data_IF_688143556479
#
_entry.id   IF_688143556479
#
_cell.length_a   1.000
_cell.length_b   1.000
_cell.length_c   1.000
_cell.angle_alpha   90.00
_cell.angle_beta   90.00
_cell.angle_gamma   90.00
#
_symmetry.space_group_name_H-M   'P 1'
#
loop_
_entity.id
_entity.type
_entity.pdbx_description
1 polymer ?
#
# COMPACT_ATOMS: atom_id res chain seq x y z
N UNK A 1 -3.82 -11.20 18.90
CA UNK A 1 -2.90 -10.31 18.76
C UNK A 1 -1.50 -11.16 18.53
N UNK A 2 -0.99 -11.70 18.11
CA UNK A 2 0.48 -12.42 18.21
C UNK A 2 1.58 -11.46 19.21
N UNK A 3 1.76 -11.90 20.34
CA UNK A 3 2.61 -11.79 21.12
C UNK A 3 4.02 -11.37 20.74
N UNK A 4 4.31 -12.52 20.48
CA UNK A 4 5.88 -12.74 19.94
C UNK A 4 6.07 -12.38 18.78
N UNK A 5 5.12 -12.08 17.57
CA UNK A 5 5.71 -11.86 16.48
C UNK A 5 4.36 -11.12 15.71
N UNK A 6 4.57 -9.83 15.78
CA UNK A 6 3.56 -9.10 15.30
C UNK A 6 3.37 -8.39 14.54
N UNK A 7 2.32 -8.52 13.18
CA UNK A 7 2.28 -8.13 12.23
C UNK A 7 1.84 -6.91 11.63
N UNK A 8 2.24 -5.72 11.69
CA UNK A 8 1.75 -4.91 10.51
C UNK A 8 1.82 -4.77 9.46
N UNK A 9 0.42 -4.48 9.11
CA UNK A 9 0.21 -4.73 7.50
C UNK A 9 -0.27 -2.82 7.03
N UNK A 10 0.22 -2.24 6.34
CA UNK A 10 0.16 -1.20 5.34
C UNK A 10 -0.28 -1.89 3.69
N UNK A 11 -1.88 -1.38 3.30
CA UNK A 11 -2.49 -1.83 2.46
C UNK A 11 -2.91 -0.16 1.09
N UNK A 12 -2.80 -0.26 0.43
CA UNK A 12 -2.88 1.30 -0.26
C UNK A 12 -2.25 1.15 -1.82
N UNK A 13 -2.49 2.19 -2.80
CA UNK A 13 -2.19 1.95 -4.20
C UNK A 13 -0.81 2.95 -4.33
N UNK A 14 -0.33 2.69 -5.20
CA UNK A 14 0.72 3.29 -5.87
C UNK A 14 0.76 4.57 -5.99
N UNK A 15 -0.24 5.87 -5.81
CA UNK A 15 -0.38 7.06 -5.60
C UNK A 15 -0.92 7.38 -4.48
N UNK A 16 -1.47 7.07 -3.47
CA UNK A 16 -1.53 7.53 -2.43
C UNK A 16 -1.15 7.75 -1.03
N UNK A 17 0.41 7.48 -1.51
CA UNK A 17 1.31 8.60 -0.75
C UNK A 17 1.91 7.31 0.61
N UNK A 18 2.54 6.19 -0.27
CA UNK A 18 2.87 4.94 0.44
C UNK A 18 4.23 5.42 0.88
N UNK A 19 5.07 6.18 0.35
CA UNK A 19 6.23 7.14 0.72
C UNK A 19 6.42 7.64 1.89
N UNK A 20 5.12 8.07 2.08
CA UNK A 20 4.92 8.68 3.46
C UNK A 20 4.88 7.94 4.31
N UNK A 21 3.85 6.28 4.27
CA UNK A 21 3.89 5.66 5.02
C UNK A 21 5.51 5.26 5.32
N UNK A 22 5.71 4.66 4.66
CA UNK A 22 7.41 4.63 4.63
C UNK A 22 8.14 4.91 5.59
N UNK A 23 8.16 6.23 5.26
CA UNK A 23 9.37 7.18 6.08
C UNK A 23 8.51 7.43 7.54
N UNK A 24 7.76 7.78 7.61
CA UNK A 24 6.74 7.45 9.31
C UNK A 24 7.37 6.58 9.66
N UNK A 25 6.97 5.28 9.34
CA UNK A 25 7.68 3.86 9.91
C UNK A 25 9.10 3.57 10.33
N UNK A 26 10.13 4.24 9.23
CA UNK A 26 10.83 4.38 9.59
C UNK A 26 11.79 4.80 10.79
N UNK A 27 10.97 6.09 10.97
CA UNK A 27 11.26 6.76 12.08
C UNK A 27 10.88 6.56 12.80
N UNK A 28 9.83 5.54 12.89
CA UNK A 28 9.04 4.64 14.65
C UNK A 28 9.63 3.38 14.81
N UNK A 29 10.45 2.91 13.67
CA UNK A 29 11.26 1.60 14.17
C UNK A 29 12.45 2.27 14.92
N UNK A 30 13.27 3.11 14.14
CA UNK A 30 14.37 3.44 14.83
C UNK A 30 14.26 4.12 16.01
N UNK A 31 13.02 5.15 16.27
CA UNK A 31 12.87 5.61 17.60
C UNK A 31 12.88 4.85 18.70
N UNK A 32 12.01 4.04 18.47
CA UNK A 32 11.08 2.43 19.31
C UNK A 32 12.55 1.15 19.26
N UNK A 33 13.91 1.31 18.49
CA UNK A 33 14.30 0.53 18.20
C UNK A 33 14.30 -0.98 18.28
N UNK A 34 13.41 -1.03 17.17
CA UNK A 34 12.36 -1.98 16.52
C UNK A 34 13.33 -2.78 15.33
N UNK A 35 13.43 -3.78 14.87
CA UNK A 35 13.96 -4.69 13.86
C UNK A 35 13.01 -4.89 13.24
N UNK A 36 12.41 -4.44 12.22
CA UNK A 36 11.60 -5.17 11.49
C UNK A 36 12.01 -5.96 10.31
N UNK A 37 11.51 -7.16 9.88
CA UNK A 37 11.37 -8.10 8.77
C UNK A 37 10.51 -7.12 7.59
N UNK A 38 11.18 -6.29 6.77
CA UNK A 38 10.53 -5.47 5.98
C UNK A 38 10.03 -6.42 4.63
N UNK A 39 8.49 -6.56 4.38
CA UNK A 39 8.03 -7.29 2.73
C UNK A 39 7.04 -6.31 2.26
N UNK A 40 7.78 -6.33 0.93
CA UNK A 40 7.31 -5.42 -0.18
C UNK A 40 6.00 -6.53 -0.75
N UNK A 41 4.90 -5.40 -0.74
CA UNK A 41 3.76 -6.46 -1.54
C UNK A 41 4.42 -6.87 -3.16
N UNK A 42 4.91 -6.14 -4.04
CA UNK A 42 5.19 -6.47 -5.35
C UNK A 42 6.29 -7.76 -5.41
N UNK A 43 6.87 -8.19 -4.13
CA UNK A 43 7.44 -9.24 -4.27
C UNK A 43 6.60 -10.87 -4.67
N UNK A 44 5.35 -10.30 -4.28
CA UNK A 44 4.30 -11.87 -4.36
C UNK A 44 3.53 -11.34 -5.42
N UNK A 45 3.91 -10.49 -6.39
CA UNK A 45 3.65 -10.81 -7.87
C UNK A 45 3.49 -11.97 -8.63
N UNK A 46 2.72 -12.42 -8.94
CA UNK A 46 3.01 -14.16 -9.73
C UNK A 46 3.73 -13.97 -10.98
N UNK A 47 4.21 -13.14 -11.40
CA UNK A 47 4.90 -12.51 -12.79
C UNK A 47 6.28 -11.49 -12.95
N UNK A 48 7.10 -11.52 -13.45
CA UNK A 48 8.01 -10.57 -13.66
C UNK A 48 7.53 -9.47 -14.78
N UNK A 49 8.44 -8.91 -14.74
CA UNK A 49 8.15 -7.31 -16.00
C UNK A 49 7.75 -8.07 -17.65
N UNK A 50 8.34 -9.09 -17.80
CA UNK A 50 8.00 -9.50 -19.19
C UNK A 50 7.05 -10.63 -18.86
N UNK A 51 6.84 -11.29 -18.01
CA UNK A 51 5.52 -12.91 -18.04
C UNK A 51 4.21 -11.67 -17.47
N UNK A 52 4.54 -10.54 -17.17
CA UNK A 52 3.37 -9.54 -16.70
C UNK A 52 2.90 -9.11 -18.06
N UNK A 53 3.65 -8.47 -19.13
CA UNK A 53 3.12 -8.40 -20.72
C UNK A 53 2.71 -9.16 -21.39
N UNK A 54 3.54 -10.39 -21.21
CA UNK A 54 3.07 -11.40 -22.20
C UNK A 54 1.27 -12.29 -21.43
N UNK A 55 0.90 -12.36 -20.31
CA UNK A 55 -0.03 -12.42 -19.23
C UNK A 55 -1.00 -11.51 -19.57
N UNK A 56 -0.82 -10.45 -19.44
CA UNK A 56 -1.88 -8.96 -20.29
C UNK A 56 -2.29 -9.49 -21.73
N UNK A 57 -1.26 -9.55 -22.60
CA UNK A 57 -1.36 -9.90 -24.02
C UNK A 57 -2.49 -11.16 -24.21
N UNK A 58 -2.19 -12.05 -23.39
CA UNK A 58 -2.56 -12.96 -23.79
C UNK A 58 -4.54 -12.99 -23.02
N UNK A 59 -4.45 -12.52 -22.28
CA UNK A 59 -6.03 -11.87 -21.77
C UNK A 59 -6.82 -10.95 -22.52
N UNK A 60 -5.94 -10.07 -22.80
CA UNK A 60 -6.77 -8.96 -24.09
C UNK A 60 -7.27 -9.85 -25.36
N UNK A 61 -6.46 -10.63 -26.08
CA UNK A 61 -6.29 -11.80 -26.68
C UNK A 61 -7.98 -12.45 -26.62
N UNK A 62 -8.02 -12.52 -25.51
CA UNK A 62 -9.49 -13.73 -24.78
C UNK A 62 -10.64 -12.52 -24.90
N UNK A 63 -10.51 -11.76 -24.61
CA UNK A 63 -11.43 -10.79 -24.12
C UNK A 63 -11.17 -10.49 -22.54
N UNK A 64 -10.45 -11.10 -21.92
CA UNK A 64 -10.31 -10.97 -20.23
C UNK A 64 -10.05 -10.41 -19.96
N UNK A 65 -9.91 -9.60 -18.66
CA UNK A 65 -8.69 -8.70 -17.61
C UNK A 65 -7.97 -9.29 -17.09
N UNK A 66 -7.17 -8.70 -16.91
CA UNK A 66 -6.04 -9.17 -15.95
C UNK A 66 -5.24 -7.54 -15.65
N UNK A 67 -4.69 -7.52 -14.47
CA UNK A 67 -3.94 -6.28 -13.87
C UNK A 67 -3.27 -7.08 -12.32
N UNK A 68 -2.07 -6.14 -12.42
CA UNK A 68 -1.48 -6.29 -11.08
C UNK A 68 -2.62 -6.29 -9.70
N UNK A 69 -3.86 -5.76 -10.05
CA UNK A 69 -4.89 -6.00 -8.54
C UNK A 69 -5.48 -7.02 -8.29
N UNK A 70 -5.52 -7.81 -9.31
CA UNK A 70 -6.69 -9.10 -9.10
C UNK A 70 -5.25 -10.43 -9.15
N UNK A 71 -6.28 -11.63 -8.72
CA UNK A 71 -6.20 -12.59 -8.10
C UNK A 71 -4.61 -13.75 -9.19
N UNK A 72 -5.14 -13.61 -10.47
CA UNK A 72 -4.86 -14.17 -11.31
C UNK A 72 -3.17 -13.02 -11.71
N UNK A 73 -2.80 -12.27 -11.47
CA UNK A 73 -2.02 -11.50 -11.13
C UNK A 73 -0.60 -11.96 -9.84
N UNK A 74 -1.17 -12.01 -9.13
CA UNK A 74 -1.10 -12.39 -7.64
C UNK A 74 -0.74 -13.42 -6.83
N UNK A 75 0.64 -13.76 -5.50
CA UNK A 75 0.32 -15.07 -4.91
C UNK A 75 -0.28 -14.95 -3.76
N UNK A 76 -1.55 -14.13 -3.36
CA UNK A 76 -2.70 -14.46 -2.28
C UNK A 76 -2.45 -15.50 -1.71
N UNK A 77 -2.63 -16.72 -1.58
CA UNK A 77 -2.25 -18.06 -0.82
C UNK A 77 -1.15 -17.67 -0.11
N UNK A 78 0.12 -17.81 -1.12
CA UNK A 78 1.28 -17.69 -0.23
C UNK A 78 1.63 -16.18 0.82
N UNK A 79 1.66 -15.40 0.06
CA UNK A 79 1.24 -13.99 0.99
C UNK A 79 0.01 -14.21 2.24
N UNK A 80 -1.01 -14.90 2.51
CA UNK A 80 -1.55 -15.52 4.01
C UNK A 80 -0.65 -16.44 4.42
N UNK A 81 0.18 -17.40 3.80
CA UNK A 81 0.95 -18.48 4.39
C UNK A 81 1.82 -17.70 5.39
N UNK A 82 2.58 -16.88 4.44
CA UNK A 82 3.53 -15.82 4.87
C UNK A 82 3.50 -15.53 6.22
N UNK A 83 2.02 -14.27 6.25
CA UNK A 83 1.80 -13.63 7.38
C UNK A 83 1.39 -14.76 8.29
N UNK A 84 0.62 -16.01 8.19
CA UNK A 84 0.28 -16.99 8.96
C UNK A 84 1.39 -17.76 9.73
N UNK A 85 2.51 -17.71 9.04
CA UNK A 85 3.19 -18.50 9.57
C UNK A 85 4.62 -17.70 10.69
N UNK A 86 4.66 -16.35 10.28
CA UNK A 86 5.59 -15.19 10.78
C UNK A 86 4.33 -15.27 12.14
N UNK A 87 3.33 -15.13 12.14
CA UNK A 87 2.68 -14.76 13.17
C UNK A 87 2.60 -15.87 14.35
N UNK A 88 2.90 -17.67 13.63
CA UNK A 88 2.66 -18.34 14.51
C UNK A 88 4.19 -18.73 15.64
N UNK A 89 5.18 -18.58 14.50
CA UNK A 89 6.43 -18.84 15.13
C UNK A 89 7.47 -17.84 14.35
N UNK A 90 7.56 -16.68 13.99
CA UNK A 90 8.50 -15.73 13.65
C UNK A 90 9.32 -16.22 11.77
N UNK A 91 8.85 -17.42 11.57
CA UNK A 91 9.27 -17.52 10.44
C UNK A 91 8.48 -17.41 8.94
N UNK A 92 9.09 -17.77 7.93
CA UNK A 92 8.87 -17.40 6.47
C UNK A 92 9.49 -17.24 5.69
N UNK A 93 9.06 -16.91 4.08
CA UNK A 93 9.64 -16.86 3.00
C UNK A 93 9.70 -15.39 2.13
N UNK A 94 10.23 -14.65 2.04
CA UNK A 94 9.78 -13.50 0.89
C UNK A 94 11.21 -13.98 -0.39
N UNK A 95 10.75 -13.04 -1.10
CA UNK A 95 11.77 -12.87 -2.80
C UNK A 95 11.36 -11.37 -2.69
N UNK A 96 12.68 -10.75 -3.37
CA UNK A 96 12.71 -9.11 -3.84
C UNK A 96 12.15 -9.24 -5.15
N UNK A 97 11.60 -7.92 -5.44
CA UNK A 97 11.34 -7.48 -6.62
C UNK A 97 12.03 -6.79 -7.49
N UNK A 98 12.82 -6.72 -8.71
CA UNK A 98 14.05 -5.81 -8.63
C UNK A 98 13.59 -4.38 -9.21
N UNK A 99 13.20 -3.22 -9.21
CA UNK A 99 12.55 -2.34 -9.66
C UNK A 99 13.66 -1.37 -10.33
N UNK A 100 14.90 -1.36 -10.30
CA UNK A 100 16.09 -0.47 -10.98
C UNK A 100 17.36 -1.28 -11.30
N UNK A 101 17.96 -1.14 -11.98
CA UNK A 101 19.49 -1.56 -12.05
C UNK A 101 20.52 -1.20 -10.84
N UNK A 102 20.55 -0.40 -10.37
CA UNK A 102 21.23 -0.73 -8.96
C UNK A 102 20.64 -1.51 -7.97
N UNK A 103 19.60 -2.23 -7.74
CA UNK A 103 18.71 -2.90 -7.21
C UNK A 103 19.27 -4.54 -8.14
N UNK A 104 19.65 -4.30 -9.09
CA UNK A 104 19.56 -5.72 -10.08
C UNK A 104 21.25 -5.85 -10.05
N UNK A 105 21.95 -4.83 -9.41
CA UNK A 105 23.50 -5.07 -9.73
C UNK A 105 23.78 -5.96 -8.16
N UNK A 106 23.47 -6.01 -6.93
CA UNK A 106 23.56 -6.70 -6.01
C UNK A 106 23.36 -8.03 -6.06
N UNK A 107 22.37 -8.51 -7.42
CA UNK A 107 22.30 -9.84 -7.36
C UNK A 107 22.52 -10.45 -8.78
N UNK A 108 24.04 -11.24 -9.32
CA UNK A 108 24.49 -12.02 -10.22
C UNK A 108 23.85 -12.49 -10.94
N UNK A 109 23.47 -11.77 -12.23
CA UNK A 109 22.95 -12.62 -13.48
C UNK A 109 21.31 -12.28 -13.36
N UNK A 110 20.69 -11.13 -12.33
CA UNK A 110 19.18 -10.56 -12.79
C UNK A 110 19.53 -9.66 -13.01
N UNK A 111 18.46 -8.96 -13.59
CA UNK A 111 17.75 -7.83 -14.66
C UNK A 111 16.69 -7.41 -13.51
N UNK A 112 16.70 -5.40 -13.89
CA UNK A 112 15.39 -4.71 -13.51
C UNK A 112 14.05 -5.44 -14.37
N UNK A 113 13.04 -5.22 -13.05
CA UNK A 113 11.97 -6.59 -13.63
C UNK A 113 11.90 -7.56 -13.36
N UNK A 114 12.41 -8.21 -12.36
CA UNK A 114 13.14 -9.58 -12.12
C UNK A 114 12.93 -10.24 -10.64
N UNK A 115 12.37 -11.41 -10.18
CA UNK A 115 12.71 -11.86 -9.16
C UNK A 115 13.80 -12.27 -8.51
N UNK A 116 14.23 -11.81 -7.24
CA UNK A 116 15.40 -12.64 -6.75
C UNK A 116 14.75 -14.09 -6.48
N UNK A 117 15.96 -15.19 -6.29
CA UNK A 117 15.13 -16.47 -5.38
C UNK A 117 14.69 -16.36 -4.15
N UNK A 118 13.07 -17.07 -3.57
CA UNK A 118 13.09 -17.13 -2.45
C UNK A 118 13.81 -17.36 -1.29
N UNK A 119 14.06 -16.69 -0.24
CA UNK A 119 15.28 -16.70 0.86
C UNK A 119 14.09 -16.85 2.35
N UNK A 120 14.51 -17.47 3.32
CA UNK A 120 14.22 -17.62 4.54
C UNK A 120 13.91 -15.72 5.16
N UNK A 121 13.08 -15.39 6.25
CA UNK A 121 13.39 -14.43 6.52
C UNK A 121 14.01 -14.73 7.80
N UNK A 122 14.72 -13.11 8.06
CA UNK A 122 15.44 -13.14 9.16
C UNK A 122 14.77 -13.53 10.05
N UNK A 123 15.30 -14.62 11.24
CA UNK A 123 14.14 -14.48 12.36
C UNK A 123 14.81 -13.79 13.84
N UNK A 124 15.56 -12.80 13.74
CA UNK A 124 15.95 -12.24 14.43
C UNK A 124 15.09 -10.76 14.59
N UNK A 125 13.68 -10.77 14.18
CA UNK A 125 13.14 -9.20 13.88
C UNK A 125 11.67 -9.34 14.64
N UNK A 126 11.89 -8.30 15.12
CA UNK A 126 10.41 -8.09 16.59
C UNK A 126 9.00 -8.05 15.95
N UNK A 127 9.24 -7.62 14.42
CA UNK A 127 7.31 -7.35 13.74
C UNK A 127 7.91 -7.67 12.36
N UNK A 128 7.19 -8.35 12.03
CA UNK A 128 6.96 -8.15 10.46
C UNK A 128 6.04 -6.80 10.01
N UNK A 129 6.78 -6.06 8.75
CA UNK A 129 5.97 -4.82 8.24
C UNK A 129 5.98 -4.96 6.72
N UNK A 130 4.45 -5.02 6.57
CA UNK A 130 4.24 -4.99 4.73
C UNK A 130 3.60 -4.09 4.67
N UNK A 131 4.28 -3.80 3.30
CA UNK A 131 3.87 -2.59 2.52
C UNK A 131 3.80 -2.92 0.86
N UNK A 132 1.98 -2.76 0.83
CA UNK A 132 1.98 -3.14 -0.32
C UNK A 132 0.24 -2.95 -0.78
N UNK A 133 -0.39 -3.65 -2.21
CA UNK A 133 -1.24 -3.17 -2.96
C UNK A 133 -2.42 -4.21 -1.76
N UNK A 134 -1.84 -5.32 -1.13
CA UNK A 134 -2.71 -6.69 -0.82
C UNK A 134 -2.94 -7.35 0.42
N UNK A 135 -2.28 -5.92 1.57
CA UNK A 135 -2.09 -6.25 2.94
C UNK A 135 -3.73 -6.73 3.44
N UNK A 136 -4.53 -6.59 3.09
CA UNK A 136 -6.01 -6.37 4.09
C UNK A 136 -6.66 -7.27 2.59
N UNK A 137 -5.72 -7.78 1.44
CA UNK A 137 -6.74 -8.79 0.57
C UNK A 137 -7.89 -9.83 1.40
N UNK A 138 -8.96 -9.96 0.56
CA UNK A 138 -9.61 -11.51 0.87
C UNK A 138 -10.37 -11.94 -0.97
N UNK A 139 -9.96 -13.18 -1.05
CA UNK A 139 -10.63 -13.69 -1.98
C UNK A 139 -10.98 -15.52 -1.97
N UNK A 140 -12.28 -15.65 -2.05
CA UNK A 140 -12.41 -17.06 -1.40
C UNK A 140 -11.97 -17.85 -0.78
N UNK A 141 -11.17 -18.47 -0.40
CA UNK A 141 -10.33 -18.88 0.67
C UNK A 141 -9.42 -18.17 1.67
N UNK A 142 -8.66 -17.35 0.99
CA UNK A 142 -8.09 -16.37 1.31
C UNK A 142 -8.27 -15.38 1.86
N UNK A 143 -7.95 -15.01 3.22
CA UNK A 143 -7.98 -13.88 3.79
C UNK A 143 -6.93 -13.22 4.57
N UNK A 144 -5.86 -12.82 3.90
CA UNK A 144 -4.68 -12.30 4.66
C UNK A 144 -4.90 -11.05 5.96
N UNK A 145 -5.56 -10.48 5.72
CA UNK A 145 -6.69 -9.45 6.95
C UNK A 145 -6.78 -10.04 8.16
N UNK A 146 -7.13 -11.38 8.56
CA UNK A 146 -7.21 -12.13 9.61
C UNK A 146 -5.54 -12.49 10.59
N UNK A 147 -4.75 -12.17 9.56
CA UNK A 147 -3.42 -12.56 10.19
C UNK A 147 -2.82 -11.40 10.90
N UNK A 148 -3.75 -9.84 10.36
CA UNK A 148 -2.78 -8.42 10.97
C UNK A 148 -3.12 -7.85 12.38
N UNK A 149 -1.98 -8.19 13.13
CA UNK A 149 -2.21 -7.15 14.54
C UNK A 149 -3.30 -5.81 14.16
N UNK A 150 -2.07 -5.15 13.38
CA UNK A 150 -2.31 -3.38 12.88
C UNK A 150 -2.69 -3.87 10.96
N UNK A 151 -3.44 -3.72 10.61
CA UNK A 151 -3.59 -3.35 9.57
C UNK A 151 -3.88 -1.44 8.85
N UNK A 152 -3.43 -0.99 8.64
CA UNK A 152 -3.60 -0.06 7.63
C UNK A 152 -3.93 0.73 6.35
N UNK A 153 -5.01 1.86 5.85
CA UNK A 153 -5.29 1.47 4.96
C UNK A 153 -4.82 3.02 4.66
N UNK A 154 -3.80 3.33 3.33
CA UNK A 154 -3.32 4.37 2.60
C UNK A 154 -4.54 4.82 1.26
N UNK A 155 -6.07 5.38 2.10
CA UNK A 155 -6.77 5.20 0.93
C UNK A 155 -7.06 6.38 -0.27
N UNK A 156 -6.74 6.08 -1.11
CA UNK A 156 -7.06 6.88 -1.99
C UNK A 156 -8.31 7.53 -2.57
N UNK A 157 -8.45 8.82 -3.27
CA UNK A 157 -8.98 9.41 -3.90
C UNK A 157 -8.83 9.16 -5.11
N UNK A 158 -10.02 8.65 -5.73
CA UNK A 158 -9.67 7.77 -7.26
C UNK A 158 -8.97 9.31 -8.33
N UNK A 159 -9.85 10.37 -8.37
CA UNK A 159 -9.32 11.10 -8.98
C UNK A 159 -7.98 11.71 -8.61
N UNK A 160 -7.67 11.78 -7.64
CA UNK A 160 -5.99 12.23 -7.38
C UNK A 160 -5.13 11.08 -7.28
N UNK A 161 -5.41 9.97 -7.46
CA UNK A 161 -4.51 8.91 -7.96
C UNK A 161 -4.67 8.89 -9.43
N UNK A 162 -5.52 9.08 -10.14
CA UNK A 162 -5.14 8.76 -11.49
C UNK A 162 -4.53 10.29 -11.64
N UNK A 163 -4.95 11.48 -11.08
CA UNK A 163 -3.83 12.76 -11.59
C UNK A 163 -2.35 12.29 -11.44
N UNK A 164 -1.90 11.67 -10.40
CA UNK A 164 -0.67 11.43 -9.54
C UNK A 164 -0.43 10.06 -11.18
N UNK A 165 -1.34 9.59 -11.31
CA UNK A 165 -0.50 8.11 -11.97
C UNK A 165 -0.27 8.39 -13.59
N UNK A 166 -1.03 9.53 -13.93
CA UNK A 166 -0.77 10.28 -15.69
C UNK A 166 0.43 10.81 -15.38
N UNK A 167 0.69 12.30 -14.26
CA UNK A 167 1.55 12.91 -14.37
C UNK A 167 2.70 11.96 -14.34
N UNK A 168 3.25 11.15 -13.56
CA UNK A 168 4.16 9.99 -13.46
C UNK A 168 4.36 9.36 -14.71
N UNK A 169 3.98 8.79 -15.21
CA UNK A 169 3.57 7.89 -16.10
C UNK A 169 3.92 8.15 -17.40
N UNK A 170 3.56 9.62 -17.90
CA UNK A 170 3.20 10.63 -18.66
C UNK A 170 4.97 10.90 -19.08
N UNK A 171 5.26 12.18 -17.73
CA UNK A 171 6.46 12.72 -17.38
C UNK A 171 7.75 11.48 -16.93
N UNK A 172 7.76 10.88 -16.02
CA UNK A 172 8.90 9.72 -16.10
C UNK A 172 9.01 8.88 -17.00
N UNK A 173 8.44 7.92 -17.04
CA UNK A 173 7.99 6.32 -18.03
C UNK A 173 7.59 7.19 -19.91
N UNK A 174 7.19 7.85 -19.64
CA UNK A 174 7.53 8.64 -21.44
C UNK A 174 5.90 7.56 -22.20
N UNK A 175 4.90 7.67 -21.30
CA UNK A 175 4.11 6.89 -21.99
C UNK A 175 3.13 7.64 -22.37
N UNK A 176 2.25 7.57 -23.63
CA UNK A 176 1.51 8.65 -23.52
C UNK A 176 -0.01 8.27 -22.94
N UNK A 177 -0.66 9.76 -22.81
CA UNK A 177 -1.88 9.67 -22.02
C UNK A 177 -2.72 8.68 -21.85
N UNK A 178 -3.30 8.41 -23.57
CA UNK A 178 -4.12 7.28 -23.70
C UNK A 178 -3.31 6.10 -23.40
N UNK A 179 -2.31 5.73 -23.80
CA UNK A 179 -2.13 4.45 -22.90
C UNK A 179 -2.44 4.25 -21.24
N UNK A 180 -2.01 5.49 -20.94
CA UNK A 180 -2.04 5.57 -19.62
C UNK A 180 -3.52 5.64 -18.91
N UNK A 181 -4.45 6.08 -19.50
CA UNK A 181 -5.97 5.87 -19.43
C UNK A 181 -6.24 4.81 -19.99
N UNK A 182 -6.19 4.06 -20.87
CA UNK A 182 -6.78 2.87 -21.27
C UNK A 182 -6.32 1.85 -20.13
N UNK A 183 -4.92 2.17 -19.97
CA UNK A 183 -4.23 1.30 -18.57
C UNK A 183 -5.16 1.41 -17.00
N UNK A 184 -5.31 2.82 -16.81
CA UNK A 184 -6.66 3.22 -15.77
C UNK A 184 -7.84 2.29 -15.56
N UNK A 185 -8.21 2.67 -17.21
CA UNK A 185 -9.60 1.53 -17.08
C UNK A 185 -9.76 0.07 -17.18
N UNK A 186 -9.10 -0.51 -17.71
CA UNK A 186 -8.54 -1.86 -17.85
C UNK A 186 -8.92 -2.35 -16.67
N UNK A 187 -8.09 -1.69 -15.54
CA UNK A 187 -7.72 -2.21 -14.01
C UNK A 187 -9.27 -1.71 -13.21
N UNK A 188 -10.39 -1.12 -13.57
CA UNK A 188 -11.06 -0.36 -12.88
C UNK A 188 -12.04 -1.48 -12.56
N UNK A 189 -12.03 -3.34 -12.77
CA UNK A 189 -12.74 -4.35 -12.28
C UNK A 189 -11.78 -4.58 -11.23
N UNK A 190 -10.93 -4.98 -11.36
CA UNK A 190 -9.75 -5.80 -10.15
C UNK A 190 -9.95 -4.51 -9.19
N UNK A 191 -9.90 -3.10 -9.57
CA UNK A 191 -9.61 -2.28 -8.78
C UNK A 191 -10.62 -2.12 -7.75
N UNK A 192 -11.83 -2.56 -7.95
CA UNK A 192 -13.25 -1.95 -7.13
C UNK A 192 -13.41 -3.35 -6.36
N UNK A 193 -12.81 -4.93 -7.08
CA UNK A 193 -12.78 -5.62 -6.67
C UNK A 193 -11.80 -6.63 -5.82
N UNK A 194 -10.65 -5.80 -5.27
CA UNK A 194 -9.43 -6.69 -4.53
C UNK A 194 -8.77 -5.47 -3.65
N UNK A 195 -8.91 -4.18 -4.42
CA UNK A 195 -8.13 -3.13 -3.60
C UNK A 195 -9.53 -2.36 -2.51
N UNK A 196 -10.12 -1.46 -3.32
CA UNK A 196 -11.30 -1.12 -3.04
C UNK A 196 -11.68 -1.55 -1.32
N UNK A 197 -12.25 -3.04 -1.55
CA UNK A 197 -12.93 -3.85 -0.56
C UNK A 197 -12.06 -3.80 1.13
N UNK A 198 -10.52 -3.65 0.57
CA UNK A 198 -9.55 -3.73 1.64
C UNK A 198 -9.99 -2.68 2.72
N UNK A 199 -10.33 -1.61 2.40
CA UNK A 199 -9.73 -0.47 3.54
C UNK A 199 -11.63 -0.79 4.13
N UNK A 200 -12.18 -1.38 4.00
CA UNK A 200 -13.40 -1.87 5.19
C UNK A 200 -12.61 -2.87 6.53
N UNK A 201 -11.87 -3.18 5.85
CA UNK A 201 -11.08 -4.33 7.00
C UNK A 201 -9.60 -3.57 7.91
N UNK A 202 -9.50 -2.37 7.43
CA UNK A 202 -8.25 -1.76 8.25
C UNK A 202 -8.70 -1.33 9.55
N UNK A 203 -7.77 -1.11 10.24
CA UNK A 203 -8.02 -0.61 11.62
C UNK A 203 -7.86 0.44 11.74
N UNK A 204 -7.06 1.70 10.90
CA UNK A 204 -7.48 2.93 10.46
C UNK A 204 -7.01 3.52 9.66
N UNK A 205 -7.35 3.94 8.90
CA UNK A 205 -7.94 4.47 7.25
C UNK A 205 -7.17 6.14 7.88
N UNK A 206 -5.60 6.52 6.22
CA UNK A 206 -5.75 7.97 5.77
C UNK A 206 -5.52 8.12 4.63
N UNK A 207 -6.69 9.06 4.07
CA UNK A 207 -6.86 9.31 3.82
C UNK A 207 -6.87 10.72 2.75
N UNK A 208 -5.90 10.94 2.13
CA UNK A 208 -5.59 12.89 1.84
C UNK A 208 -6.92 12.94 0.80
N UNK A 209 -7.58 14.30 0.91
CA UNK A 209 -8.64 14.61 0.43
C UNK A 209 -8.02 16.27 -0.17
N UNK A 210 -8.11 16.10 -1.54
CA UNK A 210 -7.46 17.70 -2.22
C UNK A 210 -8.90 18.88 -1.78
N UNK A 211 -8.15 19.72 -1.66
CA UNK A 211 -9.23 20.94 -1.82
C UNK A 211 -9.60 22.23 -2.71
N UNK A 212 -8.76 21.51 -3.73
CA UNK A 212 -9.44 22.35 -5.10
C UNK A 212 -9.54 21.27 -5.78
N UNK A 213 -10.15 21.83 -7.00
CA UNK A 213 -10.76 20.79 -8.16
C UNK A 213 -10.32 20.11 -8.83
N UNK A 214 -10.46 18.50 -8.89
CA UNK A 214 -9.68 17.06 -8.96
C UNK A 214 -10.96 16.69 -9.77
N UNK A 215 -12.13 17.48 -10.17
CA UNK A 215 -13.45 16.29 -10.88
C UNK A 215 -12.77 16.13 -12.20
N UNK A 216 -11.75 16.23 -12.88
CA UNK A 216 -11.49 15.87 -14.50
C UNK A 216 -10.36 15.59 -14.46
N UNK A 217 -9.34 14.22 -13.84
CA UNK A 217 -8.10 14.04 -13.87
C UNK A 217 -7.47 13.55 -15.21
N UNK A 218 -8.35 13.81 -15.93
CA UNK A 218 -7.13 13.46 -17.70
C UNK A 218 -6.86 15.33 -18.10
N UNK A 219 -7.87 16.07 -17.72
CA UNK A 219 -7.22 17.62 -17.62
C UNK A 219 -6.33 18.01 -16.92
N UNK A 220 -6.38 17.59 -15.53
CA UNK A 220 -5.45 18.10 -14.63
C UNK A 220 -4.18 18.62 -15.21
N UNK A 221 -3.61 19.96 -15.06
CA UNK A 221 -2.22 20.18 -15.64
C UNK A 221 -1.40 20.25 -13.77
N UNK A 222 -1.39 20.13 -12.90
CA UNK A 222 -0.96 19.90 -11.90
C UNK A 222 -1.45 19.16 -10.92
N UNK A 223 -0.61 18.15 -10.19
CA UNK A 223 -0.72 17.38 -9.12
C UNK A 223 -1.29 18.80 -7.88
N UNK A 224 -2.52 17.92 -7.23
CA UNK A 224 -2.41 18.86 -5.45
C UNK A 224 -1.68 18.60 -4.46
N UNK A 225 -1.18 19.95 -4.02
CA UNK A 225 -0.16 20.06 -3.29
C UNK A 225 -0.43 19.30 -1.83
N UNK A 226 0.17 19.00 -0.61
CA UNK A 226 0.11 18.61 0.37
C UNK A 226 -0.93 19.55 1.13
N UNK A 227 -0.38 20.88 0.73
CA UNK A 227 -1.47 22.12 1.54
C UNK A 227 -2.28 22.66 0.78
N UNK A 228 -2.43 22.22 -0.14
CA UNK A 228 -3.97 22.23 -1.28
C UNK A 228 -4.73 20.73 -0.62
N UNK A 229 -4.96 20.09 0.53
CA UNK A 229 -5.36 19.03 0.92
C UNK A 229 -5.74 18.95 2.20
N UNK A 230 -6.58 18.22 2.76
CA UNK A 230 -6.64 17.75 4.22
C UNK A 230 -6.37 16.09 4.04
N UNK A 231 -5.91 15.26 4.96
CA UNK A 231 -6.09 14.29 5.55
C UNK A 231 -7.14 13.66 6.79
N UNK A 232 -8.00 12.85 6.32
CA UNK A 232 -9.39 12.19 6.95
C UNK A 232 -8.60 10.75 7.11
N UNK A 233 -8.55 11.02 8.65
CA UNK A 233 -7.96 9.30 9.51
C UNK A 233 -8.86 8.99 10.37
N UNK A 234 -9.45 8.14 10.21
CA UNK A 234 -10.82 7.48 10.29
C UNK A 234 -9.89 5.82 11.07
N UNK A 235 -10.22 5.73 12.55
CA UNK A 235 -10.45 4.72 13.37
C UNK A 235 -11.53 3.51 13.04
N UNK A 236 -11.37 2.59 12.76
CA UNK A 236 -12.73 1.38 12.62
C UNK A 236 -13.12 1.07 14.49
N UNK A 237 -12.12 1.34 15.16
CA UNK A 237 -12.52 0.45 16.57
C UNK A 237 -11.25 1.52 17.62
N UNK A 238 -11.00 3.08 18.37
CA UNK A 238 -10.40 3.52 18.82
C UNK A 238 -10.31 2.79 19.90
N UNK A 239 -11.19 2.18 20.09
CA UNK A 239 -11.29 1.67 21.86
C UNK A 239 -9.92 0.16 22.22
N UNK A 240 -9.96 -0.27 20.56
CA UNK A 240 -8.53 -1.36 20.05
C UNK A 240 -7.69 -0.71 20.40
N UNK A 241 -7.12 0.35 20.21
CA UNK A 241 -5.75 0.72 20.58
C UNK A 241 -6.18 2.19 21.39
N UNK A 242 -6.54 2.18 22.36
CA UNK A 242 -6.38 2.86 23.21
C UNK A 242 -6.73 4.48 22.85
N UNK A 243 -7.16 4.73 21.85
CA UNK A 243 -7.00 6.22 21.00
C UNK A 243 -7.18 7.60 22.24
N UNK A 244 -6.51 8.15 22.68
CA UNK A 244 -6.66 9.56 23.13
C UNK A 244 -7.12 10.99 22.00
N UNK A 245 -7.92 10.88 21.80
CA UNK A 245 -8.33 12.39 20.81
C UNK A 245 -8.01 13.84 21.03
N UNK A 246 -8.14 13.87 22.74
CA UNK A 246 -7.73 14.78 22.90
C UNK A 246 -6.41 15.42 22.91
N UNK A 247 -5.53 14.39 23.14
CA UNK A 247 -4.21 14.39 23.26
C UNK A 247 -3.33 14.52 21.32
N UNK A 248 -3.86 13.50 20.45
CA UNK A 248 -3.99 14.27 19.09
C UNK A 248 -4.03 15.46 18.64
N UNK A 249 -5.34 15.92 18.95
CA UNK A 249 -5.83 17.33 18.74
C UNK A 249 -4.58 18.09 19.32
N UNK A 250 -4.43 18.37 20.87
CA UNK A 250 -3.35 18.84 21.35
C UNK A 250 -1.92 19.10 20.54
N UNK A 251 -1.51 17.72 19.72
CA UNK A 251 -0.43 17.68 19.12
C UNK A 251 -0.37 17.89 17.69
N UNK A 252 -1.37 17.80 16.95
CA UNK A 252 -1.89 17.98 15.29
C UNK A 252 -2.66 19.44 15.46
N UNK A 253 -1.54 20.43 15.44
CA UNK A 253 -2.75 21.79 15.37
C UNK A 253 -3.29 22.01 13.73
N UNK A 254 -4.59 22.87 14.07
CA UNK A 254 -5.42 23.07 13.16
C UNK A 254 -6.55 21.33 12.73
N UNK A 255 -5.92 20.92 13.56
CA UNK A 255 -7.13 19.48 13.39
C UNK A 255 -8.26 19.88 13.82
N UNK A 256 -9.29 18.94 13.86
CA UNK A 256 -10.24 18.78 14.32
C UNK A 256 -11.00 17.12 13.92
N UNK A 257 -11.99 17.09 14.79
CA UNK A 257 -13.05 15.94 15.02
C UNK A 257 -14.54 16.09 14.05
N UNK A 258 -14.32 15.72 13.09
CA UNK A 258 -15.60 15.21 11.76
C UNK A 258 -16.32 14.33 12.33
N UNK A 259 -16.22 13.42 13.04
CA UNK A 259 -16.82 12.26 13.66
C UNK A 259 -16.15 11.93 14.62
N UNK A 260 -16.96 10.64 16.11
CA UNK A 260 -16.44 10.24 16.92
C UNK A 260 -15.01 9.64 16.39
N UNK A 261 -15.17 8.80 15.46
CA UNK A 261 -13.48 8.06 15.64
C UNK A 261 -13.00 8.86 14.28
N UNK A 262 -12.95 9.83 14.18
CA UNK A 262 -12.26 10.55 12.47
C UNK A 262 -11.60 12.12 12.93
N UNK A 263 -10.58 11.83 13.34
CA UNK A 263 -10.20 12.99 12.66
C UNK A 263 -9.25 13.56 11.59
N UNK A 264 -9.48 15.39 11.47
CA UNK A 264 -8.95 15.51 10.11
C UNK A 264 -7.77 16.31 10.54
N UNK A 265 -7.10 16.48 9.95
CA UNK A 265 -5.57 17.18 9.93
C UNK A 265 -5.23 17.89 8.26
N UNK A 266 -4.55 18.75 8.64
CA UNK A 266 -3.87 19.75 7.70
C UNK A 266 -3.16 18.90 6.49
N UNK A 267 -2.69 18.74 5.13
CA UNK A 267 -2.85 17.80 4.37
C UNK A 267 -0.83 18.16 4.38
N UNK A 268 -0.51 19.21 4.69
CA UNK A 268 1.45 19.14 5.54
C UNK A 268 1.60 18.27 6.46
N UNK A 269 0.80 17.87 6.99
CA UNK A 269 0.94 17.24 8.53
C UNK A 269 0.59 15.53 8.40
N UNK A 270 0.48 15.22 7.17
CA UNK A 270 0.34 13.65 7.21
C UNK A 270 1.38 13.01 7.72
N UNK A 271 2.35 12.98 7.69
CA UNK A 271 3.61 12.69 7.83
C UNK A 271 3.76 12.71 9.57
N UNK A 272 3.68 13.78 10.08
CA UNK A 272 3.93 13.91 11.53
C UNK A 272 2.64 13.02 12.13
N UNK A 273 1.19 13.41 11.45
CA UNK A 273 0.35 12.90 12.02
C UNK A 273 0.31 11.27 12.08
N UNK A 274 1.03 10.20 11.25
CA UNK A 274 0.88 9.09 11.27
C UNK A 274 2.04 8.63 12.48
N UNK A 275 3.18 9.38 12.61
CA UNK A 275 4.10 8.88 13.58
C UNK A 275 3.61 9.37 14.98
N UNK A 276 2.35 9.97 15.35
CA UNK A 276 2.35 10.65 16.41
C UNK A 276 0.94 9.53 16.88
N UNK A 277 0.00 8.88 15.37
CA UNK A 277 -1.22 7.95 15.82
C UNK A 277 -0.20 6.34 15.98
N UNK A 278 0.59 6.30 15.55
CA UNK A 278 1.35 4.80 14.90
C UNK A 278 2.59 4.45 16.15
#
# INVERSE_FOLDING_TARGET
MSTNHPIVAVTGSSGAGTTTVKNAFEHIFRRMHLRPVVVEGDSYHRYDRVGMREAVAKATDKGENMSHFGPDANLFATLEDLFRQYGEDGTGQQRFYLHSQEEADAYEGLEPGQFTPWQDLDTDSDLLFYEGLHGGVKDGKTDVSRHCDLLIGVVPIVNLEWIQKIHRDTGERGYSTDVVTDTILRRMYDYTHFITPQFSRTDINFQRVPTVDTSNPFIARDIPTPDESFVVIRFKNPKKFNINFEYLLSMLSGSFMSRRNTIVVPGGKMGFAMEIIL
#
